data_IF_626706706496
#
_entry.id   IF_626706706496
#
_cell.length_a   1.000
_cell.length_b   1.000
_cell.length_c   1.000
_cell.angle_alpha   90.00
_cell.angle_beta   90.00
_cell.angle_gamma   90.00
#
_symmetry.space_group_name_H-M   'P 1'
#
loop_
_entity.id
_entity.type
_entity.pdbx_description
1 polymer ?
#
# COMPACT_ATOMS: atom_id res chain seq x y z
N UNK A 1 13.94 0.81 23.57
CA UNK A 1 14.69 1.51 22.14
C UNK A 1 14.23 1.62 21.02
N UNK A 2 12.77 0.59 20.52
CA UNK A 2 12.25 0.76 19.86
C UNK A 2 11.08 1.79 19.60
N UNK A 3 10.54 1.90 20.64
CA UNK A 3 9.52 3.05 20.77
C UNK A 3 9.98 4.79 20.95
N UNK A 4 11.03 4.66 20.95
CA UNK A 4 11.70 6.00 21.06
C UNK A 4 11.99 6.76 19.72
N UNK A 5 11.89 5.70 18.98
CA UNK A 5 12.05 6.33 16.96
C UNK A 5 10.82 6.80 16.68
N UNK A 6 9.66 6.54 17.44
CA UNK A 6 8.25 7.10 17.18
C UNK A 6 8.59 8.44 17.78
N UNK A 7 8.98 9.76 16.62
CA UNK A 7 9.11 10.71 17.07
C UNK A 7 7.46 11.80 16.37
N UNK A 8 7.77 13.01 15.45
CA UNK A 8 6.89 13.59 14.58
C UNK A 8 6.39 12.83 13.39
N UNK A 9 4.97 12.68 12.81
CA UNK A 9 5.42 12.33 11.61
C UNK A 9 5.25 10.75 11.83
N UNK A 10 5.63 9.99 12.66
CA UNK A 10 5.20 8.90 12.74
C UNK A 10 5.04 7.76 13.13
N UNK A 11 4.99 6.59 12.11
CA UNK A 11 3.92 5.37 12.33
C UNK A 11 4.99 4.23 12.57
N UNK A 12 4.50 3.52 13.90
CA UNK A 12 4.95 2.12 14.30
C UNK A 12 3.99 1.42 14.55
N UNK A 13 4.00 0.16 13.34
CA UNK A 13 3.02 -1.03 13.30
C UNK A 13 3.85 -2.71 12.95
N UNK A 14 3.21 -3.44 14.10
CA UNK A 14 3.89 -5.02 13.72
C UNK A 14 3.34 -5.82 14.99
N UNK A 15 3.63 -7.15 14.53
CA UNK A 15 2.98 -8.41 15.60
C UNK A 15 3.59 -8.07 16.69
N UNK A 16 2.84 -7.58 17.70
CA UNK A 16 3.36 -7.54 19.21
C UNK A 16 3.44 -9.08 20.21
N UNK A 17 2.38 -9.83 19.86
CA UNK A 17 1.80 -10.66 20.29
C UNK A 17 1.84 -10.80 22.50
N UNK A 18 1.03 -9.34 22.29
CA UNK A 18 0.78 -8.85 23.22
C UNK A 18 -0.61 -8.16 23.67
N UNK A 19 -1.27 -8.55 24.94
CA UNK A 19 -2.66 -8.36 25.32
C UNK A 19 -2.92 -7.53 26.57
N UNK A 20 -3.98 -6.39 25.86
CA UNK A 20 -3.99 -5.50 26.69
C UNK A 20 -5.63 -4.88 26.93
N UNK A 21 -6.61 -4.37 27.92
CA UNK A 21 -7.67 -4.00 27.53
C UNK A 21 -7.84 -2.58 26.69
N UNK A 22 -6.71 -1.98 26.81
CA UNK A 22 -6.58 -0.47 25.60
C UNK A 22 -6.87 -1.23 24.33
N UNK A 23 -6.00 -2.06 24.21
CA UNK A 23 -6.15 -2.56 22.66
C UNK A 23 -7.61 -4.31 22.65
N UNK A 24 -8.79 -4.40 23.24
CA UNK A 24 -9.51 -5.06 23.55
C UNK A 24 -9.50 -6.60 23.74
N UNK A 25 -8.11 -6.39 24.42
CA UNK A 25 -8.30 -8.09 25.05
C UNK A 25 -8.68 -8.11 26.75
N UNK A 26 -9.39 -8.95 27.47
CA UNK A 26 -9.68 -8.95 28.68
C UNK A 26 -8.76 -8.92 29.52
N UNK A 27 -7.90 -10.05 29.44
CA UNK A 27 -6.04 -10.43 30.07
C UNK A 27 -5.51 -8.94 29.94
N UNK A 28 -4.48 -8.53 30.86
CA UNK A 28 -3.23 -7.62 31.05
C UNK A 28 -2.04 -8.38 31.47
N UNK A 29 -1.33 -9.33 30.63
CA UNK A 29 -0.27 -9.80 31.12
C UNK A 29 0.99 -8.83 31.24
N UNK A 30 1.81 -9.24 31.67
CA UNK A 30 3.34 -8.32 32.00
C UNK A 30 3.60 -7.69 30.73
N UNK A 31 3.43 -8.62 29.52
CA UNK A 31 4.12 -7.84 28.21
C UNK A 31 3.15 -6.85 27.72
N UNK A 32 1.92 -7.02 27.78
CA UNK A 32 1.04 -5.75 27.41
C UNK A 32 1.14 -4.10 28.13
N UNK A 33 1.51 -4.86 29.61
CA UNK A 33 1.44 -3.46 30.53
C UNK A 33 2.69 -2.71 29.98
N UNK A 34 3.72 -3.48 29.92
CA UNK A 34 4.83 -3.01 29.68
C UNK A 34 4.90 -2.42 28.24
N UNK A 35 4.20 -2.86 27.68
CA UNK A 35 3.85 -2.06 25.94
C UNK A 35 2.99 -0.69 26.41
N UNK A 36 2.31 -0.88 27.63
CA UNK A 36 0.85 0.33 27.61
C UNK A 36 2.13 1.21 28.48
N UNK A 37 2.64 0.96 29.14
CA UNK A 37 3.45 2.03 29.89
C UNK A 37 4.63 2.55 29.42
N UNK A 38 5.10 1.69 28.20
CA UNK A 38 6.12 2.69 27.21
C UNK A 38 5.34 3.78 26.65
N UNK A 39 4.49 3.36 25.98
CA UNK A 39 3.38 4.19 24.90
C UNK A 39 3.34 5.57 25.61
N UNK A 40 2.52 4.98 26.96
CA UNK A 40 2.29 6.27 27.58
C UNK A 40 2.83 6.90 28.04
N UNK A 41 4.00 6.52 28.90
CA UNK A 41 5.54 7.83 28.63
C UNK A 41 6.05 8.54 27.83
N UNK A 42 5.61 7.72 26.61
CA UNK A 42 6.37 8.71 24.93
C UNK A 42 5.61 9.43 24.76
N UNK A 43 3.73 9.19 25.16
CA UNK A 43 2.79 9.99 25.04
C UNK A 43 2.52 9.75 23.39
N UNK A 44 2.70 8.32 22.76
CA UNK A 44 2.22 7.56 21.52
C UNK A 44 0.91 7.23 21.75
N UNK A 45 -0.08 7.94 20.15
CA UNK A 45 -1.28 7.40 19.88
C UNK A 45 -1.44 6.09 19.43
N UNK A 46 -2.03 4.99 20.68
CA UNK A 46 -2.57 4.13 19.82
C UNK A 46 -3.44 4.25 19.06
N UNK A 47 -3.36 3.60 17.67
CA UNK A 47 -4.79 3.23 16.83
C UNK A 47 -5.92 2.32 16.61
N UNK A 48 -5.58 1.14 17.40
CA UNK A 48 -6.02 0.12 17.93
C UNK A 48 -7.96 0.32 18.37
N UNK A 49 -8.73 0.01 17.72
CA UNK A 49 -10.03 0.08 18.25
C UNK A 49 -10.69 -1.36 18.78
N UNK A 50 -9.93 -2.24 19.09
CA UNK A 50 -9.96 -3.39 19.92
C UNK A 50 -10.39 -4.85 18.70
N UNK A 51 -10.73 -4.40 17.50
CA UNK A 51 -10.55 -4.77 16.55
C UNK A 51 -10.05 -6.26 16.01
N UNK A 52 -10.59 -7.27 15.60
CA UNK A 52 -9.55 -8.21 16.08
C UNK A 52 -8.34 -8.16 14.77
N UNK A 53 -7.39 -8.63 15.05
CA UNK A 53 -6.33 -8.30 14.11
C UNK A 53 -6.01 -9.92 13.94
N UNK A 54 -6.09 -11.45 14.53
CA UNK A 54 -5.72 -12.49 14.60
C UNK A 54 -6.45 -13.47 14.82
N UNK A 55 -6.83 -14.23 14.24
CA UNK A 55 -8.28 -15.43 13.85
C UNK A 55 -7.86 -16.30 14.90
N UNK A 56 -8.87 -16.46 15.96
CA UNK A 56 -7.99 -17.48 17.45
C UNK A 56 -7.92 -19.11 16.35
N UNK A 57 -7.80 -20.01 17.38
CA UNK A 57 -7.69 -21.25 16.85
C UNK A 57 -8.94 -21.62 17.49
N UNK A 58 -9.38 -23.25 17.61
CA UNK A 58 -10.54 -23.71 17.87
C UNK A 58 -10.28 -23.20 19.62
N UNK A 59 -11.17 -23.23 19.88
CA UNK A 59 -11.65 -23.21 21.46
C UNK A 59 -11.15 -21.70 22.06
N UNK A 60 -9.62 -20.92 21.42
CA UNK A 60 -9.89 -19.54 21.60
C UNK A 60 -10.33 -18.50 20.91
N UNK A 61 -10.58 -17.36 21.48
CA UNK A 61 -11.23 -16.07 20.58
C UNK A 61 -10.41 -15.18 19.79
N UNK A 62 -11.08 -14.46 18.88
CA UNK A 62 -10.21 -13.59 17.81
C UNK A 62 -9.40 -12.81 18.63
N UNK A 63 -8.28 -11.96 18.37
CA UNK A 63 -7.37 -11.11 19.17
C UNK A 63 -6.94 -10.12 18.41
N UNK A 64 -6.39 -9.13 18.91
CA UNK A 64 -5.80 -7.99 18.71
C UNK A 64 -4.43 -8.19 19.44
N UNK A 65 -3.53 -8.20 18.14
CA UNK A 65 -2.11 -8.76 18.88
C UNK A 65 -1.30 -8.23 17.81
N UNK A 66 -1.92 -7.25 16.56
CA UNK A 66 -0.93 -6.34 15.38
C UNK A 66 -1.32 -5.05 16.54
N UNK A 67 -0.11 -4.32 16.79
CA UNK A 67 -0.33 -2.84 17.36
C UNK A 67 -0.13 -1.81 16.48
N UNK A 68 -0.76 -0.68 16.01
CA UNK A 68 -0.28 0.22 15.37
C UNK A 68 -0.60 1.71 16.09
N UNK A 69 0.59 2.17 16.56
CA UNK A 69 0.84 3.72 17.22
C UNK A 69 1.42 4.65 16.40
N UNK A 70 1.48 5.65 16.62
CA UNK A 70 1.62 7.05 15.83
C UNK A 70 1.93 8.60 16.23
N UNK A 71 2.55 8.96 16.50
CA UNK A 71 3.18 10.15 17.07
C UNK A 71 1.47 10.90 17.41
N UNK A 72 1.53 12.03 17.87
CA UNK A 72 0.22 13.05 18.15
C UNK A 72 -0.17 13.44 17.65
N UNK A 73 0.89 14.02 16.53
CA UNK A 73 0.51 15.11 15.19
C UNK A 73 -0.06 14.50 13.85
N UNK A 74 -0.04 12.72 14.26
CA UNK A 74 -0.94 12.05 12.61
C UNK A 74 -1.90 11.19 13.65
N UNK A 75 -2.50 11.49 15.19
CA UNK A 75 -3.36 10.74 15.25
C UNK A 75 -4.96 11.09 14.33
N UNK A 76 -5.05 12.61 14.60
CA UNK A 76 -6.33 13.09 13.96
C UNK A 76 -6.39 12.29 12.59
N UNK A 77 -5.08 12.37 11.81
CA UNK A 77 -4.84 12.10 10.03
C UNK A 77 -5.19 10.47 9.58
N UNK A 78 -4.91 9.88 10.51
CA UNK A 78 -4.78 8.42 10.24
C UNK A 78 -6.80 8.13 10.56
N UNK A 79 -6.98 7.20 9.58
CA UNK A 79 -8.01 6.41 9.61
C UNK A 79 -7.85 4.75 9.70
N UNK A 80 -8.29 3.53 9.75
CA UNK A 80 -8.08 2.80 10.12
C UNK A 80 -9.20 1.28 9.63
N UNK A 81 -9.32 0.37 9.31
CA UNK A 81 -10.10 -0.60 9.10
C UNK A 81 -9.21 -2.19 8.94
N UNK A 82 -9.96 -2.72 9.68
CA UNK A 82 -9.51 -4.41 9.70
C UNK A 82 -10.30 -5.06 8.99
N UNK A 83 -9.70 -6.10 7.92
CA UNK A 83 -10.43 -6.53 6.59
C UNK A 83 -11.37 -7.73 7.49
N UNK A 84 -12.77 -8.30 7.03
CA UNK A 84 -13.31 -9.36 7.51
C UNK A 84 -12.84 -10.83 7.16
N UNK A 85 -11.71 -10.61 6.71
CA UNK A 85 -11.51 -11.93 5.90
C UNK A 85 -9.78 -12.48 6.48
N UNK A 86 -9.31 -13.43 6.70
CA UNK A 86 -8.23 -13.08 6.85
C UNK A 86 -7.17 -13.82 5.68
N UNK A 87 -7.72 -14.32 4.41
CA UNK A 87 -7.63 -14.69 3.30
C UNK A 87 -6.45 -15.56 3.53
N UNK A 88 -6.33 -16.73 4.38
CA UNK A 88 -5.91 -17.72 4.30
C UNK A 88 -4.32 -17.69 5.45
N UNK A 89 -4.53 -16.57 5.82
CA UNK A 89 -3.58 -16.31 6.64
C UNK A 89 -4.45 -16.56 8.06
N UNK A 90 -3.73 -16.32 9.15
CA UNK A 90 -4.40 -16.41 11.01
C UNK A 90 -4.71 -14.81 10.77
N UNK A 91 -3.79 -13.75 10.25
CA UNK A 91 -3.57 -12.50 10.49
C UNK A 91 -4.93 -11.97 9.85
N UNK A 92 -5.53 -10.86 10.92
CA UNK A 92 -6.70 -10.11 8.96
C UNK A 92 -5.59 -9.10 8.98
N UNK A 93 -5.56 -8.89 7.79
CA UNK A 93 -5.24 -7.59 6.63
C UNK A 93 -5.40 -6.06 7.22
N UNK A 94 -4.65 -5.36 7.67
CA UNK A 94 -4.94 -3.83 8.37
C UNK A 94 -4.68 -2.80 7.30
N UNK A 95 -5.60 -2.17 6.83
CA UNK A 95 -5.72 -0.89 5.70
C UNK A 95 -5.26 0.28 6.76
N UNK A 96 -4.64 0.90 6.99
CA UNK A 96 -4.39 1.68 7.26
C UNK A 96 -4.14 3.30 5.99
N UNK A 97 -5.27 4.52 6.01
CA UNK A 97 -5.31 5.14 5.08
C UNK A 97 -4.64 6.30 5.63
N UNK A 98 -4.61 7.47 5.23
CA UNK A 98 -3.79 8.41 5.48
C UNK A 98 -4.64 9.76 4.71
N UNK A 99 -5.60 10.48 5.64
CA UNK A 99 -6.72 11.88 5.82
C UNK A 99 -5.71 12.99 5.85
N UNK A 100 -4.57 12.98 4.78
CA UNK A 100 -4.24 14.14 4.74
C UNK A 100 -4.81 15.21 3.94
N UNK A 101 -5.35 16.11 4.10
CA UNK A 101 -6.00 17.13 3.15
C UNK A 101 -4.56 17.77 1.62
N UNK A 102 -5.86 16.89 0.65
CA UNK A 102 -4.40 16.74 -0.27
C UNK A 102 -3.91 18.36 -0.14
N UNK A 103 -3.04 18.78 -0.23
CA UNK A 103 -2.51 20.00 -0.27
C UNK A 103 -3.02 20.71 -1.37
N UNK A 104 -3.02 19.98 -2.60
CA UNK A 104 -3.66 20.84 -3.95
C UNK A 104 -5.03 21.38 -3.62
N UNK A 105 -5.66 21.57 -2.83
CA UNK A 105 -7.07 22.25 -2.52
C UNK A 105 -7.12 23.12 -1.21
N UNK A 106 -6.75 24.18 -1.21
CA UNK A 106 -7.10 25.20 -1.18
C UNK A 106 -7.45 26.37 -1.30
N UNK A 107 -7.91 26.26 -2.89
CA UNK A 107 -8.62 27.04 -3.52
C UNK A 107 -9.84 26.48 -3.99
N UNK A 108 -11.28 26.38 -3.41
CA UNK A 108 -12.45 26.45 -4.26
C UNK A 108 -13.55 25.52 -4.24
N UNK A 109 -14.70 26.15 -3.52
CA UNK A 109 -15.89 25.33 -3.72
C UNK A 109 -16.21 24.04 -3.57
N UNK A 110 -17.36 23.49 -2.72
CA UNK A 110 -17.97 22.21 -3.53
C UNK A 110 -19.14 22.12 -4.22
N UNK A 111 -18.78 22.32 -5.78
CA UNK A 111 -19.98 22.67 -7.10
C UNK A 111 -19.10 21.86 -8.40
N UNK A 112 -18.24 21.80 -8.59
CA UNK A 112 -17.20 21.33 -9.95
C UNK A 112 -17.05 19.63 -10.02
N UNK A 113 -17.45 19.26 -10.94
CA UNK A 113 -16.84 17.60 -11.26
C UNK A 113 -15.97 17.82 -12.21
N UNK A 114 -14.82 18.89 -11.91
CA UNK A 114 -13.50 18.91 -12.95
C UNK A 114 -12.40 19.40 -12.18
N UNK A 115 -12.08 19.04 -10.89
CA UNK A 115 -10.80 19.17 -10.44
C UNK A 115 -10.27 18.45 -10.19
N UNK A 116 -9.46 17.86 -10.50
CA UNK A 116 -8.07 16.48 -10.49
C UNK A 116 -7.25 16.81 -10.64
N UNK A 117 -6.27 16.75 -9.43
CA UNK A 117 -5.06 17.28 -9.92
C UNK A 117 -4.37 16.96 -10.86
N UNK A 118 -4.00 18.29 -11.36
CA UNK A 118 -3.22 18.46 -13.01
C UNK A 118 -1.49 17.55 -12.16
N UNK A 119 -1.16 16.74 -12.34
CA UNK A 119 0.52 16.20 -12.53
C UNK A 119 1.14 16.85 -13.73
N UNK A 120 2.01 17.78 -13.41
CA UNK A 120 2.90 18.34 -14.03
C UNK A 120 4.07 17.51 -14.48
N UNK A 121 4.40 16.98 -16.00
CA UNK A 121 5.54 16.07 -16.63
C UNK A 121 6.67 17.13 -16.26
N UNK A 122 7.35 16.90 -15.60
CA UNK A 122 8.68 17.53 -15.42
C UNK A 122 9.53 17.14 -16.39
N UNK A 123 9.57 15.82 -17.23
CA UNK A 123 10.54 15.01 -18.15
C UNK A 123 9.84 15.77 -19.41
N UNK A 124 9.16 16.85 -19.13
CA UNK A 124 8.73 17.26 -20.77
C UNK A 124 8.66 18.69 -20.80
N UNK A 125 9.48 19.23 -19.99
CA UNK A 125 9.79 20.76 -19.58
C UNK A 125 10.60 21.19 -20.65
N UNK A 126 10.31 22.55 -21.10
CA UNK A 126 11.30 22.92 -21.66
C UNK A 126 11.67 23.96 -20.53
N UNK A 127 12.77 23.46 -20.16
CA UNK A 127 13.85 24.19 -18.64
C UNK A 127 14.17 25.77 -19.35
N UNK A 128 14.52 26.14 -20.34
CA UNK A 128 14.78 27.39 -20.80
C UNK A 128 13.33 28.47 -21.24
N UNK A 129 12.61 27.65 -21.49
CA UNK A 129 10.98 28.43 -21.22
C UNK A 129 10.72 28.57 -20.23
N UNK A 130 10.67 27.66 -19.60
CA UNK A 130 10.19 28.17 -18.41
C UNK A 130 11.08 29.45 -17.55
N UNK A 131 12.40 29.26 -17.27
CA UNK A 131 13.60 30.06 -17.01
C UNK A 131 13.21 31.52 -17.99
N UNK A 132 13.14 31.99 -18.79
CA UNK A 132 12.66 32.75 -19.23
C UNK A 132 11.34 33.21 -19.28
N UNK A 133 10.26 32.84 -18.99
CA UNK A 133 8.98 33.10 -18.55
C UNK A 133 8.89 33.75 -16.93
N UNK A 134 9.62 32.81 -16.54
CA UNK A 134 10.15 32.88 -14.88
C UNK A 134 10.77 34.93 -14.62
N UNK A 135 11.81 34.94 -15.46
CA UNK A 135 12.51 35.74 -15.16
C UNK A 135 11.57 37.53 -15.72
N UNK A 136 10.95 36.82 -16.88
CA UNK A 136 10.18 38.03 -17.33
C UNK A 136 9.08 38.26 -16.25
N UNK A 137 8.36 37.67 -15.86
CA UNK A 137 7.11 37.77 -14.64
C UNK A 137 7.74 38.24 -13.32
N UNK A 138 9.25 37.96 -13.34
CA UNK A 138 9.70 38.58 -12.04
C UNK A 138 9.67 40.31 -12.28
N UNK A 139 9.88 40.62 -13.49
CA UNK A 139 9.29 42.08 -13.88
C UNK A 139 8.89 42.84 -12.94
N UNK A 140 7.36 42.29 -12.81
CA UNK A 140 6.34 43.17 -12.97
C UNK A 140 5.58 41.93 -11.07
N UNK A 141 6.81 42.07 -10.30
CA UNK A 141 6.64 41.26 -9.23
C UNK A 141 6.39 43.14 -8.46
N UNK A 142 5.19 43.17 -7.47
CA UNK A 142 5.02 44.26 -6.92
C UNK A 142 5.79 44.64 -5.51
N UNK A 143 6.38 45.88 -5.74
CA UNK A 143 7.66 46.28 -4.62
C UNK A 143 6.33 46.82 -3.41
N UNK A 144 5.92 46.01 -2.42
CA UNK A 144 4.93 46.31 -1.31
C UNK A 144 5.37 45.78 -0.12
N UNK A 145 5.31 46.84 0.73
CA UNK A 145 5.76 46.43 1.91
C UNK A 145 5.30 45.49 3.02
N UNK A 146 4.12 45.12 2.50
CA UNK A 146 3.18 43.73 2.86
C UNK A 146 3.88 42.71 2.18
N UNK A 147 4.36 42.20 3.16
CA UNK A 147 5.05 40.47 2.73
C UNK A 147 4.68 39.62 2.81
N UNK A 148 3.03 39.80 2.94
CA UNK A 148 2.02 38.31 2.66
C UNK A 148 1.43 38.70 1.27
N UNK A 149 1.38 40.13 1.12
CA UNK A 149 0.71 40.49 -0.58
C UNK A 149 2.34 40.23 -1.28
N UNK A 150 3.49 40.37 -0.85
CA UNK A 150 4.41 40.23 -2.04
C UNK A 150 4.58 38.80 -2.46
N UNK A 151 4.56 37.66 -0.97
CA UNK A 151 4.31 36.27 -0.97
C UNK A 151 3.16 35.47 -1.85
N UNK A 152 2.35 36.18 -1.71
CA UNK A 152 1.16 35.70 -2.76
C UNK A 152 1.07 35.91 -4.09
N UNK A 153 2.11 37.22 -4.71
CA UNK A 153 2.44 37.90 -5.96
C UNK A 153 3.18 36.50 -6.53
N UNK A 154 4.38 36.65 -5.95
CA UNK A 154 5.53 35.63 -5.89
C UNK A 154 4.69 34.35 -6.45
N UNK A 155 4.02 33.35 -5.10
CA UNK A 155 3.68 32.35 -5.35
C UNK A 155 2.67 32.39 -6.97
N UNK A 156 1.49 32.90 -7.21
CA UNK A 156 1.20 33.03 -8.48
C UNK A 156 2.06 33.31 -9.74
N UNK A 157 2.90 33.71 -9.58
CA UNK A 157 3.75 33.85 -10.62
C UNK A 157 4.41 32.60 -10.96
N UNK A 158 5.09 31.85 -10.09
CA UNK A 158 5.82 30.51 -10.23
C UNK A 158 4.51 29.63 -10.82
N UNK A 159 3.75 29.59 -9.65
CA UNK A 159 2.20 28.73 -10.11
C UNK A 159 1.36 28.80 -11.73
N UNK A 160 1.46 30.42 -12.28
CA UNK A 160 1.10 30.73 -13.43
C UNK A 160 2.02 30.12 -14.66
N UNK A 161 3.39 30.70 -14.42
CA UNK A 161 4.43 29.98 -15.25
C UNK A 161 4.58 28.53 -15.50
N UNK A 162 4.26 28.04 -14.74
CA UNK A 162 4.31 26.78 -14.60
C UNK A 162 3.14 25.98 -14.89
N UNK A 163 2.27 26.44 -14.60
CA UNK A 163 0.94 25.68 -15.77
C UNK A 163 0.68 26.39 -17.31
N UNK A 164 1.35 27.63 -17.62
CA UNK A 164 1.91 27.91 -19.05
C UNK A 164 2.68 26.80 -19.66
N UNK A 165 3.45 26.56 -19.45
CA UNK A 165 5.27 26.35 -19.96
C UNK A 165 5.26 24.34 -19.25
N UNK A 166 4.60 23.97 -18.50
CA UNK A 166 4.66 22.65 -18.04
C UNK A 166 3.82 21.85 -18.65
N UNK A 167 3.91 20.71 -19.37
CA UNK A 167 2.70 20.23 -20.14
C UNK A 167 1.69 19.34 -18.63
N UNK A 168 0.40 19.38 -18.39
CA UNK A 168 -0.37 18.84 -18.02
C UNK A 168 -0.26 17.19 -18.24
N UNK A 169 0.07 16.42 -17.42
CA UNK A 169 -0.55 14.78 -17.71
C UNK A 169 -1.62 14.62 -17.13
N UNK A 170 -2.70 14.47 -17.37
CA UNK A 170 -3.71 13.55 -16.79
C UNK A 170 -3.43 12.13 -15.77
N UNK A 171 -3.42 11.72 -14.70
CA UNK A 171 -3.29 10.79 -14.57
C UNK A 171 -4.17 9.47 -15.14
N UNK A 172 -3.92 8.66 -15.54
CA UNK A 172 -4.61 7.51 -16.70
C UNK A 172 -5.84 7.34 -15.12
N UNK A 173 -6.84 7.10 -15.83
CA UNK A 173 -8.13 6.75 -14.95
C UNK A 173 -8.18 5.27 -14.97
N UNK A 174 -6.71 4.58 -14.87
CA UNK A 174 -6.70 2.77 -14.38
C UNK A 174 -7.57 3.10 -12.98
N UNK A 175 -8.65 3.10 -12.71
CA UNK A 175 -9.68 2.90 -11.59
C UNK A 175 -9.15 1.84 -10.62
N UNK A 176 -8.44 0.53 -11.37
CA UNK A 176 -7.70 -0.75 -10.61
C UNK A 176 -6.34 -1.20 -11.26
N UNK A 177 -5.17 -1.36 -10.36
CA UNK A 177 -4.47 -2.21 -11.11
C UNK A 177 -4.95 -3.14 -12.20
N UNK A 178 -4.56 -3.43 -13.51
CA UNK A 178 -5.03 -4.85 -13.88
C UNK A 178 -4.67 -5.80 -13.14
N UNK A 179 -5.78 -6.65 -13.91
CA UNK A 179 -6.03 -8.16 -12.93
C UNK A 179 -4.42 -8.53 -13.27
N UNK A 180 -3.91 -9.53 -12.63
CA UNK A 180 -2.53 -10.09 -12.82
C UNK A 180 -2.63 -10.79 -14.21
N UNK A 181 -1.83 -11.08 -15.38
CA UNK A 181 -2.20 -11.61 -16.39
C UNK A 181 -2.41 -13.36 -16.15
N UNK A 182 -2.16 -13.68 -14.93
CA UNK A 182 -1.73 -14.95 -14.30
C UNK A 182 -3.62 -15.53 -13.52
N UNK A 183 -4.48 -14.48 -13.28
CA UNK A 183 -5.40 -14.65 -12.49
C UNK A 183 -6.41 -15.20 -13.72
N UNK A 184 -7.61 -15.99 -13.47
CA UNK A 184 -8.79 -16.81 -14.15
C UNK A 184 -9.58 -17.34 -12.99
N UNK A 185 -10.61 -17.73 -14.05
CA UNK A 185 -11.85 -17.81 -13.39
C UNK A 185 -11.67 -19.25 -12.26
N UNK A 186 -10.78 -20.27 -12.34
CA UNK A 186 -10.47 -21.07 -11.28
C UNK A 186 -9.67 -20.62 -10.01
N UNK A 187 -8.62 -19.68 -10.07
CA UNK A 187 -8.34 -18.97 -9.04
C UNK A 187 -9.68 -17.97 -8.11
N UNK A 188 -10.66 -17.41 -9.00
CA UNK A 188 -11.55 -17.00 -8.64
C UNK A 188 -12.95 -18.14 -7.64
N UNK A 189 -12.99 -19.10 -8.57
CA UNK A 189 -13.48 -20.01 -7.73
C UNK A 189 -13.05 -20.80 -6.44
N UNK A 190 -11.89 -20.80 -6.12
CA UNK A 190 -10.79 -21.35 -5.36
C UNK A 190 -11.03 -20.33 -3.91
N UNK A 191 -11.13 -19.13 -4.05
CA UNK A 191 -10.85 -17.56 -3.27
C UNK A 191 -12.29 -17.76 -3.21
N UNK A 192 -13.36 -17.57 -3.69
CA UNK A 192 -14.57 -17.79 -3.21
C UNK A 192 -14.95 -19.24 -2.25
N UNK A 193 -14.81 -20.06 -3.16
CA UNK A 193 -14.86 -21.48 -1.86
C UNK A 193 -14.27 -20.71 -0.36
N UNK A 194 -13.11 -20.85 -0.24
CA UNK A 194 -12.25 -20.94 0.95
C UNK A 194 -12.77 -19.50 1.56
N UNK A 195 -13.16 -17.90 1.17
CA UNK A 195 -13.77 -17.15 2.12
C UNK A 195 -15.28 -17.81 2.11
N UNK A 196 -16.26 -18.68 1.56
CA UNK A 196 -17.41 -19.39 1.83
C UNK A 196 -17.25 -19.85 3.20
N UNK A 197 -16.30 -20.97 2.97
CA UNK A 197 -15.60 -22.02 4.32
C UNK A 197 -15.16 -21.18 5.56
N UNK A 198 -14.30 -19.91 5.76
CA UNK A 198 -14.32 -19.22 6.64
C UNK A 198 -15.52 -18.59 6.91
N UNK A 199 -16.17 -18.02 6.40
CA UNK A 199 -17.43 -17.39 7.33
C UNK A 199 -18.27 -19.03 7.53
N UNK A 200 -18.44 -19.74 7.45
CA UNK A 200 -19.17 -21.18 8.04
C UNK A 200 -18.27 -21.22 9.19
N UNK A 201 -16.55 -21.41 9.14
CA UNK A 201 -16.37 -21.80 10.15
C UNK A 201 -16.32 -20.54 11.18
N UNK A 202 -16.27 -19.61 11.22
CA UNK A 202 -16.34 -18.07 12.13
C UNK A 202 -18.02 -18.15 12.29
N UNK A 203 -19.06 -18.85 11.87
CA UNK A 203 -20.20 -18.72 12.53
C UNK A 203 -20.17 -20.35 13.50
N UNK A 204 -19.76 -20.92 13.36
CA UNK A 204 -19.93 -22.54 13.81
C UNK A 204 -18.73 -22.66 15.20
N UNK A 205 -17.84 -22.25 14.52
CA UNK A 205 -16.80 -22.64 15.51
C UNK A 205 -16.35 -24.11 15.30
N UNK A 206 -16.65 -25.11 14.82
CA UNK A 206 -16.86 -26.56 14.53
C UNK A 206 -15.11 -27.06 14.15
N UNK A 207 -14.78 -27.99 14.85
CA UNK A 207 -13.75 -28.87 14.56
C UNK A 207 -13.61 -29.20 12.55
N UNK A 208 -14.92 -29.95 12.20
CA UNK A 208 -15.23 -30.39 11.22
C UNK A 208 -15.22 -28.88 9.94
N UNK A 209 -15.83 -27.81 10.01
CA UNK A 209 -15.99 -26.80 9.59
C UNK A 209 -14.45 -25.94 9.90
N UNK A 210 -13.45 -26.19 10.64
CA UNK A 210 -12.22 -25.44 10.75
C UNK A 210 -11.40 -26.69 9.90
N UNK A 211 -11.27 -27.71 9.73
CA UNK A 211 -10.66 -29.02 8.96
C UNK A 211 -11.24 -28.51 7.41
N UNK A 212 -12.17 -28.25 7.18
CA UNK A 212 -12.53 -28.13 6.22
C UNK A 212 -12.26 -26.61 4.98
N UNK A 213 -12.13 -25.27 6.11
CA UNK A 213 -11.52 -24.49 5.87
C UNK A 213 -10.06 -24.16 5.63
N UNK A 214 -9.14 -25.19 6.16
CA UNK A 214 -7.70 -25.44 6.24
C UNK A 214 -7.31 -26.32 4.96
N UNK A 215 -8.30 -27.21 4.69
CA UNK A 215 -8.32 -27.80 3.39
C UNK A 215 -8.11 -27.26 2.31
N UNK A 216 -9.20 -26.05 2.31
CA UNK A 216 -9.63 -25.07 1.25
C UNK A 216 -8.62 -24.02 1.25
N UNK A 217 -8.00 -24.16 2.04
CA UNK A 217 -6.64 -22.30 2.17
C UNK A 217 -5.36 -23.34 1.50
N UNK A 218 -4.95 -24.72 1.87
CA UNK A 218 -4.36 -25.57 1.46
C UNK A 218 -4.20 -25.20 -0.32
N UNK A 219 -5.37 -25.92 -0.87
CA UNK A 219 -6.07 -26.29 -1.98
C UNK A 219 -5.89 -24.99 -3.04
N UNK A 220 -6.44 -24.01 -2.18
CA UNK A 220 -6.46 -22.19 -2.66
C UNK A 220 -4.84 -21.83 -3.14
N UNK A 221 -4.12 -22.40 -2.15
CA UNK A 221 -2.90 -21.70 -2.07
C UNK A 221 -1.78 -22.75 -3.51
N UNK A 222 -1.96 -23.70 -3.54
CA UNK A 222 -1.61 -24.55 -4.30
C UNK A 222 -2.19 -24.54 -5.81
N UNK A 223 -3.18 -24.06 -5.83
CA UNK A 223 -3.94 -23.81 -7.68
C UNK A 223 -3.48 -22.21 -7.69
N UNK A 224 -3.39 -21.17 -6.91
CA UNK A 224 -2.57 -20.15 -6.99
C UNK A 224 -1.38 -19.98 -7.36
N UNK A 225 -0.37 -20.85 -6.96
CA UNK A 225 0.87 -21.19 -7.08
C UNK A 225 1.38 -21.52 -8.66
N UNK A 226 0.11 -22.83 -8.80
CA UNK A 226 0.09 -23.37 -9.79
C UNK A 226 -0.32 -22.45 -11.11
N UNK A 227 -1.21 -21.80 -11.04
CA UNK A 227 -1.79 -20.85 -12.09
C UNK A 227 -0.26 -19.47 -12.78
N UNK A 228 -0.34 -19.17 -11.34
CA UNK A 228 0.83 -18.31 -11.91
C UNK A 228 2.19 -18.37 -12.35
N UNK A 229 2.17 -20.10 -11.66
CA UNK A 229 3.53 -20.73 -12.36
C UNK A 229 3.74 -21.16 -13.96
N UNK A 230 2.26 -21.99 -13.95
CA UNK A 230 1.52 -22.18 -15.72
C UNK A 230 1.27 -21.31 -16.90
N UNK A 231 0.64 -19.73 -16.49
CA UNK A 231 0.95 -18.60 -17.13
C UNK A 231 2.24 -18.21 -17.28
N UNK A 232 2.69 -17.76 -16.42
CA UNK A 232 4.15 -17.41 -16.59
C UNK A 232 5.15 -19.15 -17.64
N UNK A 233 5.15 -19.73 -17.70
CA UNK A 233 5.57 -20.68 -18.31
C UNK A 233 5.35 -20.43 -20.02
N UNK A 234 3.75 -20.16 -19.99
CA UNK A 234 3.15 -19.76 -21.47
C UNK A 234 3.37 -18.74 -21.90
N UNK A 235 3.94 -17.23 -20.74
CA UNK A 235 4.10 -16.05 -20.98
C UNK A 235 5.87 -16.50 -21.72
N UNK A 236 6.59 -17.27 -21.18
CA UNK A 236 8.15 -17.45 -21.67
C UNK A 236 7.78 -18.13 -22.53
N UNK A 237 7.24 -18.87 -23.06
CA UNK A 237 7.08 -19.82 -24.21
C UNK A 237 6.52 -19.47 -25.56
N UNK A 238 5.88 -17.63 -25.19
CA UNK A 238 5.44 -17.45 -26.81
C UNK A 238 6.42 -16.32 -26.76
N UNK A 239 7.40 -16.12 -26.33
CA UNK A 239 8.28 -14.73 -25.93
C UNK A 239 9.22 -14.66 -27.76
N UNK A 240 9.25 -13.62 -28.24
CA UNK A 240 9.24 -13.45 -29.31
C UNK A 240 10.37 -12.33 -29.35
N UNK A 241 11.34 -12.37 -30.58
CA UNK A 241 12.76 -11.51 -30.90
C UNK A 241 12.38 -10.21 -30.57
N UNK A 242 11.01 -9.62 -31.06
CA UNK A 242 11.13 -8.19 -31.48
C UNK A 242 10.14 -7.78 -30.08
N UNK A 243 10.37 -8.68 -28.87
CA UNK A 243 9.74 -8.01 -27.86
C UNK A 243 10.54 -6.90 -27.45
N UNK A 244 10.48 -5.60 -26.95
CA UNK A 244 11.70 -4.92 -25.91
C UNK A 244 12.00 -4.98 -24.38
N UNK A 245 13.09 -4.88 -24.12
CA UNK A 245 13.35 -5.27 -22.63
C UNK A 245 12.21 -4.40 -21.56
N UNK A 246 11.66 -3.15 -22.42
CA UNK A 246 10.91 -2.62 -21.08
C UNK A 246 9.81 -2.89 -21.29
N UNK A 247 8.76 -3.81 -22.23
CA UNK A 247 7.50 -4.55 -22.65
C UNK A 247 7.95 -5.69 -21.69
N UNK A 248 8.98 -6.63 -21.70
CA UNK A 248 9.48 -7.44 -20.81
C UNK A 248 9.39 -7.40 -19.06
N UNK A 249 10.10 -6.22 -18.81
CA UNK A 249 9.99 -5.74 -17.37
C UNK A 249 8.58 -5.40 -16.75
N UNK A 250 7.78 -4.54 -17.89
CA UNK A 250 6.67 -4.14 -17.48
C UNK A 250 5.98 -5.38 -17.44
N UNK A 251 5.95 -6.36 -18.15
CA UNK A 251 4.80 -7.62 -17.77
C UNK A 251 5.51 -8.41 -16.66
N UNK A 252 6.56 -8.67 -16.49
CA UNK A 252 7.30 -9.49 -14.88
C UNK A 252 6.62 -8.35 -14.23
N UNK A 253 6.92 -6.74 -14.24
CA UNK A 253 5.97 -6.27 -12.97
C UNK A 253 4.23 -6.25 -12.72
N UNK A 254 3.59 -6.46 -13.97
CA UNK A 254 2.48 -7.43 -13.74
C UNK A 254 2.04 -8.13 -13.10
N UNK A 255 2.96 -9.41 -13.48
CA UNK A 255 2.73 -10.96 -12.69
C UNK A 255 3.26 -10.44 -11.02
N UNK A 256 4.16 -9.87 -10.97
CA UNK A 256 4.54 -9.67 -9.46
C UNK A 256 3.05 -9.06 -8.64
N UNK A 257 2.15 -8.46 -9.46
CA UNK A 257 1.02 -8.00 -8.86
C UNK A 257 -0.47 -9.73 -8.33
N UNK A 258 -0.92 -9.06 -7.06
CA UNK A 258 -1.64 -9.67 -6.88
C UNK A 258 -3.18 -9.03 -6.68
N UNK A 259 -3.93 -9.85 -6.97
CA UNK A 259 -5.45 -9.34 -6.85
C UNK A 259 -5.37 -8.92 -5.69
N UNK A 260 -6.19 -7.66 -5.61
CA UNK A 260 -6.56 -6.82 -3.90
C UNK A 260 -8.41 -7.11 -3.68
N UNK A 261 -8.26 -7.85 -3.17
CA UNK A 261 -9.28 -8.30 -2.31
C UNK A 261 -10.40 -6.89 -2.32
N UNK A 262 -12.09 -7.13 -2.47
CA UNK A 262 -12.75 -6.14 -2.25
C UNK A 262 -12.80 -5.85 -1.08
N UNK A 263 -13.21 -4.40 -0.53
CA UNK A 263 -13.28 -3.83 1.04
C UNK A 263 -14.51 -4.86 1.48
N UNK A 264 -14.48 -5.22 2.32
CA UNK A 264 -15.68 -6.13 2.82
C UNK A 264 -16.67 -4.92 2.81
N UNK A 265 -18.31 -5.37 2.12
CA UNK A 265 -18.94 -4.70 1.80
C UNK A 265 -19.92 -4.07 3.07
N UNK A 266 -19.19 -2.55 3.51
CA UNK A 266 -20.55 -1.71 4.67
C UNK A 266 -20.57 -0.81 3.56
N UNK A 267 -22.00 -0.33 2.96
CA UNK A 267 -22.71 0.04 1.65
C UNK A 267 -22.16 1.45 1.67
N UNK A 268 -22.01 1.40 0.54
CA UNK A 268 -21.22 3.12 0.01
C UNK A 268 -20.67 3.87 0.68
N UNK A 269 -19.70 4.69 0.07
CA UNK A 269 -18.75 5.26 -0.97
C UNK A 269 -17.97 5.51 -1.36
N UNK A 270 -17.34 5.64 -2.47
CA UNK A 270 -16.30 6.44 -3.48
C UNK A 270 -14.85 5.65 -3.11
N UNK A 271 -14.34 5.13 -4.11
CA UNK A 271 -13.07 4.53 -4.89
C UNK A 271 -12.04 5.17 -4.18
N UNK A 272 -11.05 4.30 -2.89
CA UNK A 272 -9.70 4.83 -2.44
C UNK A 272 -8.81 3.47 -3.08
N UNK A 273 -7.92 4.38 -3.44
CA UNK A 273 -6.39 3.31 -3.99
C UNK A 273 -6.44 2.73 -2.48
N UNK A 274 -5.99 1.70 -2.58
CA UNK A 274 -5.28 0.37 -1.43
C UNK A 274 -4.44 -0.52 -2.73
N UNK A 275 -2.81 0.12 -1.93
CA UNK A 275 -1.76 -0.36 -1.73
C UNK A 275 -1.54 -1.93 -0.22
N UNK A 276 -1.65 -2.48 -1.17
CA UNK A 276 -1.34 -3.47 -0.18
C UNK A 276 0.33 -3.85 0.41
N UNK A 277 0.67 -3.34 1.65
CA UNK A 277 2.49 -3.49 2.24
C UNK A 277 2.42 -4.81 2.63
N UNK A 278 2.65 -5.87 2.08
CA UNK A 278 2.94 -7.18 2.90
C UNK A 278 4.31 -6.45 3.67
N UNK A 279 3.95 -6.57 5.01
CA UNK A 279 4.84 -6.32 6.37
C UNK A 279 5.76 -7.23 6.40
N UNK A 280 7.18 -6.48 5.98
CA UNK A 280 8.53 -6.99 6.20
C UNK A 280 8.65 -6.05 6.79
N UNK A 281 9.21 -5.67 8.20
CA UNK A 281 10.35 -4.68 8.76
C UNK A 281 10.23 -3.39 8.41
N UNK A 282 10.11 -2.87 9.51
CA UNK A 282 10.26 -1.22 10.23
C UNK A 282 10.83 -0.42 8.80
N UNK A 283 10.38 0.37 8.07
CA UNK A 283 10.33 1.42 7.28
C UNK A 283 11.20 3.15 7.65
N UNK A 284 12.64 2.92 8.13
CA UNK A 284 13.57 4.37 7.97
C UNK A 284 13.66 4.71 7.06
N UNK A 285 13.08 5.87 6.29
CA UNK A 285 14.08 6.68 5.33
C UNK A 285 15.29 6.52 5.07
N UNK A 286 16.16 6.27 5.57
CA UNK A 286 17.52 6.18 5.05
C UNK A 286 18.26 5.31 4.06
N UNK A 287 17.31 4.44 3.70
CA UNK A 287 18.05 3.33 3.35
C UNK A 287 17.63 2.96 1.24
N UNK A 288 18.43 4.43 0.86
CA UNK A 288 18.41 4.30 -0.69
C UNK A 288 19.86 3.55 -1.07
N UNK A 289 20.65 3.29 -0.09
CA UNK A 289 22.00 2.71 -0.48
C UNK A 289 21.78 0.92 -0.46
N UNK A 290 20.38 0.34 0.40
CA UNK A 290 20.49 -1.17 0.30
C UNK A 290 19.81 -1.68 -0.87
N UNK A 291 19.11 -0.38 -1.76
CA UNK A 291 18.65 -1.24 -3.03
C UNK A 291 18.93 -1.47 -4.09
N UNK A 292 20.41 -1.14 -4.22
CA UNK A 292 21.45 -1.33 -5.38
C UNK A 292 22.26 -2.98 -4.93
N UNK A 293 22.41 -3.23 -4.15
CA UNK A 293 22.88 -4.09 -3.41
C UNK A 293 22.18 -5.42 -4.13
N UNK A 294 21.36 -5.59 -3.43
CA UNK A 294 20.20 -6.62 -3.50
C UNK A 294 19.74 -6.50 -5.16
N UNK A 295 19.70 -5.89 -5.99
CA UNK A 295 19.35 -5.19 -7.38
C UNK A 295 20.59 -6.09 -8.33
N UNK A 296 21.49 -6.14 -8.02
CA UNK A 296 22.79 -6.45 -8.94
C UNK A 296 22.85 -8.27 -8.02
N UNK A 297 22.73 -8.17 -6.77
CA UNK A 297 21.89 -9.95 -7.05
C UNK A 297 21.08 -10.45 -7.27
N UNK A 298 20.18 -9.56 -7.88
CA UNK A 298 19.45 -10.88 -8.42
C UNK A 298 19.21 -10.68 -9.93
N UNK A 299 20.01 -9.65 -10.33
CA UNK A 299 20.68 -9.49 -11.71
C UNK A 299 21.68 -10.84 -11.90
N UNK A 300 22.56 -11.15 -11.20
CA UNK A 300 23.61 -12.07 -11.31
C UNK A 300 22.57 -13.40 -11.08
N UNK A 301 21.49 -13.71 -10.19
CA UNK A 301 20.89 -14.78 -10.11
C UNK A 301 20.23 -15.22 -11.65
N UNK A 302 19.94 -13.79 -12.11
CA UNK A 302 19.09 -14.62 -12.96
C UNK A 302 20.04 -14.34 -14.22
N UNK A 303 20.78 -14.02 -14.58
CA UNK A 303 21.99 -14.17 -15.99
C UNK A 303 22.51 -15.62 -15.68
N UNK A 304 22.54 -16.42 -14.63
CA UNK A 304 22.72 -17.87 -14.24
C UNK A 304 21.74 -18.47 -14.44
N UNK A 305 20.74 -18.30 -14.17
CA UNK A 305 19.56 -19.26 -14.75
C UNK A 305 19.05 -18.81 -16.73
N UNK A 306 19.30 -17.50 -16.88
CA UNK A 306 19.44 -17.55 -18.66
C UNK A 306 20.38 -18.32 -19.09
N UNK A 307 21.71 -18.45 -18.55
CA UNK A 307 22.51 -19.34 -19.11
C UNK A 307 22.79 -20.92 -18.86
N UNK A 308 21.78 -21.42 -17.65
CA UNK A 308 21.20 -22.51 -17.51
C UNK A 308 20.60 -23.14 -18.59
N UNK A 309 19.68 -22.32 -18.78
CA UNK A 309 18.38 -22.37 -19.69
C UNK A 309 19.12 -22.85 -21.22
N UNK A 310 19.86 -21.94 -21.56
CA UNK A 310 20.37 -21.89 -22.93
C UNK A 310 21.51 -23.11 -23.09
N UNK A 311 22.19 -23.73 -22.07
CA UNK A 311 23.36 -25.03 -22.10
C UNK A 311 22.59 -26.05 -22.26
N UNK A 312 20.68 -26.30 -21.63
CA UNK A 312 20.22 -27.40 -22.17
C UNK A 312 19.28 -27.47 -23.30
N UNK A 313 19.89 -26.49 -24.40
CA UNK A 313 18.84 -26.66 -25.46
C UNK A 313 19.94 -26.42 -26.83
N UNK A 314 21.60 -27.03 -26.54
CA UNK A 314 22.06 -27.38 -27.45
C UNK A 314 23.43 -28.79 -27.02
#
# INVERSE_FOLDING_TARGET
MLFKLVTQNSLLCGDFNAFHPAWGSILAPHRGNQIYDTINSLGLCLLNDGSPTHVGRLSSTNSAIDLYFCSPDLACKLSRNTLCEAHGSDHFPITIKTNFPNLTHLISNPGSIQNMPIHFNFNKTDWELFSLHIQNSFSSLPNDPNLLISYTAFTNIIDNVAKSTIPSSRPDKKSFPSTPPWWNSTCNNSVKNRSSLFRIFCRTGSMSDFLSYSNACFLTTRTLKNEKRNSWKRFCSNLKSFYSIQNLWFTARHFKNCVIPPPCDQITMIGSRVSALKLRHVMSLTNIKFSLVILLQFVSIMFLLIISIYQNYN
#
